data_IF_547023756105
#
_entry.id   IF_547023756105
#
_cell.length_a   1.000
_cell.length_b   1.000
_cell.length_c   1.000
_cell.angle_alpha   90.00
_cell.angle_beta   90.00
_cell.angle_gamma   90.00
#
_symmetry.space_group_name_H-M   'P 1'
#
loop_
_entity.id
_entity.type
_entity.pdbx_description
1 polymer ?
#
# COMPACT_ATOMS: atom_id res chain seq x y z
N UNK A 1 -40.47 -12.57 0.13
CA UNK A 1 -39.35 -11.23 -0.09
C UNK A 1 -38.87 -11.39 1.39
N UNK A 2 -37.81 -12.47 1.39
CA UNK A 2 -37.15 -12.95 2.49
C UNK A 2 -36.31 -11.99 2.53
N UNK A 3 -36.06 -11.42 3.85
CA UNK A 3 -34.94 -9.83 4.23
C UNK A 3 -33.86 -10.83 4.36
N UNK A 4 -32.64 -10.67 3.49
CA UNK A 4 -31.22 -10.69 3.14
C UNK A 4 -30.77 -10.52 4.20
N UNK A 5 -30.16 -11.11 5.73
CA UNK A 5 -29.81 -11.21 6.31
C UNK A 5 -28.25 -10.37 6.13
N UNK A 6 -27.97 -8.98 6.81
CA UNK A 6 -26.66 -8.30 6.15
C UNK A 6 -25.24 -9.24 6.93
N UNK A 7 -25.04 -10.33 6.55
CA UNK A 7 -23.86 -11.50 7.16
C UNK A 7 -22.11 -10.15 6.85
N UNK A 8 -22.54 -8.82 6.74
CA UNK A 8 -21.17 -8.47 7.24
C UNK A 8 -20.53 -7.75 8.57
N UNK A 9 -21.20 -8.16 9.73
CA UNK A 9 -20.95 -7.49 10.90
C UNK A 9 -19.83 -8.20 11.52
N UNK A 10 -18.92 -7.97 11.62
CA UNK A 10 -18.00 -9.04 12.57
C UNK A 10 -18.48 -8.72 13.99
N UNK A 11 -18.08 -9.13 15.11
CA UNK A 11 -18.56 -9.71 15.88
C UNK A 11 -17.53 -8.37 16.78
N UNK A 12 -18.19 -7.31 17.86
CA UNK A 12 -17.85 -6.18 18.70
C UNK A 12 -16.25 -6.58 18.95
N UNK A 13 -16.37 -8.02 19.70
CA UNK A 13 -15.66 -8.57 20.71
C UNK A 13 -14.14 -9.06 19.50
N UNK A 14 -14.57 -9.26 18.68
CA UNK A 14 -13.31 -9.52 17.32
C UNK A 14 -12.41 -7.95 17.00
N UNK A 15 -13.72 -7.48 16.18
CA UNK A 15 -13.04 -6.74 16.53
C UNK A 15 -11.90 -5.30 17.38
N UNK A 16 -12.47 -5.86 18.43
CA UNK A 16 -11.70 -5.23 20.18
C UNK A 16 -10.80 -5.86 19.75
N UNK A 17 -10.67 -7.57 20.17
CA UNK A 17 -9.05 -8.35 20.03
C UNK A 17 -8.22 -7.36 19.33
N UNK A 18 -8.94 -7.28 18.05
CA UNK A 18 -8.01 -7.02 16.74
C UNK A 18 -7.26 -5.53 17.44
N UNK A 19 -8.20 -4.61 18.04
CA UNK A 19 -7.64 -2.89 17.78
C UNK A 19 -6.63 -3.78 19.21
N UNK A 20 -6.54 -4.28 20.19
CA UNK A 20 -5.95 -4.45 21.55
C UNK A 20 -4.57 -4.85 20.61
N UNK A 21 -5.29 -6.10 19.73
CA UNK A 21 -3.34 -6.39 19.42
C UNK A 21 -2.57 -5.32 18.60
N UNK A 22 -3.19 -4.95 17.58
CA UNK A 22 -2.46 -3.78 17.31
C UNK A 22 -1.71 -2.62 18.13
N UNK A 23 -2.91 -1.97 18.94
CA UNK A 23 -2.44 -1.09 19.96
C UNK A 23 -2.18 -0.93 21.34
N UNK A 24 -1.79 -1.79 21.61
CA UNK A 24 -1.49 -2.62 22.73
C UNK A 24 -2.56 -2.11 23.95
N UNK A 25 -3.71 -1.49 23.78
CA UNK A 25 -4.56 -0.99 24.76
C UNK A 25 -6.10 -1.16 24.19
N UNK A 26 -6.71 -0.79 25.01
CA UNK A 26 -8.31 -0.93 24.60
C UNK A 26 -9.08 0.67 23.95
N UNK A 27 -10.00 -0.19 22.74
CA UNK A 27 -10.06 0.71 21.76
C UNK A 27 -11.02 1.70 22.50
N UNK A 28 -11.21 2.83 22.46
CA UNK A 28 -12.21 4.14 22.76
C UNK A 28 -13.84 2.92 22.46
N UNK A 29 -14.20 3.35 23.84
CA UNK A 29 -15.70 2.80 23.34
C UNK A 29 -16.56 3.61 22.45
N UNK A 30 -16.33 4.83 21.55
CA UNK A 30 -16.86 5.11 20.46
C UNK A 30 -16.41 4.35 19.51
N UNK A 31 -15.58 4.01 19.30
CA UNK A 31 -14.74 2.64 17.82
C UNK A 31 -15.87 1.75 17.62
N UNK A 32 -16.71 1.38 18.27
CA UNK A 32 -17.83 0.23 17.78
C UNK A 32 -19.24 1.27 17.52
N UNK A 33 -19.12 2.52 18.03
CA UNK A 33 -20.26 3.17 17.27
C UNK A 33 -20.07 3.83 15.82
N UNK A 34 -20.59 2.99 14.85
CA UNK A 34 -20.11 3.43 13.41
C UNK A 34 -18.81 4.07 13.07
N UNK A 35 -17.96 2.46 12.69
CA UNK A 35 -16.94 2.42 11.64
C UNK A 35 -16.24 3.26 11.77
N UNK A 36 -15.11 3.69 12.86
CA UNK A 36 -14.06 4.15 12.87
C UNK A 36 -13.14 3.56 12.18
N UNK A 37 -13.25 2.90 10.27
CA UNK A 37 -11.91 2.70 10.24
C UNK A 37 -10.76 3.59 9.36
N UNK A 38 -11.29 4.54 9.64
CA UNK A 38 -10.10 6.22 9.10
C UNK A 38 -8.93 5.97 9.77
N UNK A 39 -9.24 5.85 11.50
CA UNK A 39 -7.94 5.36 12.34
C UNK A 39 -6.78 4.49 11.38
N UNK A 40 -7.32 3.29 10.93
CA UNK A 40 -6.65 2.36 10.14
C UNK A 40 -5.85 2.86 8.93
N UNK A 41 -6.94 3.76 8.10
CA UNK A 41 -6.07 4.20 7.10
C UNK A 41 -5.35 4.92 7.43
N UNK A 42 -5.49 6.10 8.42
CA UNK A 42 -4.70 7.10 8.80
C UNK A 42 -3.70 6.89 9.42
N UNK A 43 -3.25 5.64 10.12
CA UNK A 43 -2.48 5.02 10.68
C UNK A 43 -1.58 4.62 9.59
N UNK A 44 -1.94 4.26 8.05
CA UNK A 44 -1.42 3.62 7.46
C UNK A 44 -0.81 4.45 6.28
N UNK A 45 -1.04 5.68 6.27
CA UNK A 45 -0.75 6.87 5.89
C UNK A 45 -1.56 7.06 4.53
N UNK A 46 -2.66 6.21 3.94
CA UNK A 46 -3.36 5.80 2.77
C UNK A 46 -3.79 7.50 2.26
N UNK A 47 -4.56 8.01 3.47
CA UNK A 47 -5.05 9.19 2.70
C UNK A 47 -3.88 10.21 2.10
N UNK A 48 -2.86 9.83 2.17
CA UNK A 48 -1.41 10.68 1.80
C UNK A 48 -1.19 10.64 0.28
N UNK A 49 -1.44 9.14 0.34
CA UNK A 49 -1.79 8.49 -0.74
C UNK A 49 -2.58 8.68 -1.69
N UNK A 50 -3.80 8.69 -1.54
CA UNK A 50 -5.00 9.02 -2.31
C UNK A 50 -4.54 10.26 -2.68
N UNK A 51 -4.10 11.39 -1.61
CA UNK A 51 -3.92 12.36 -2.04
C UNK A 51 -2.80 12.74 -3.21
N UNK A 52 -2.14 12.27 -3.13
CA UNK A 52 -0.27 12.01 -4.16
C UNK A 52 -0.96 11.57 -5.36
N UNK A 53 -2.26 10.64 -5.36
CA UNK A 53 -2.92 10.41 -6.59
C UNK A 53 -3.98 11.34 -7.04
N UNK A 54 -4.19 11.82 -6.76
CA UNK A 54 -5.38 12.79 -6.92
C UNK A 54 -6.89 12.26 -6.74
N UNK A 55 -7.02 11.23 -5.78
CA UNK A 55 -8.09 10.43 -5.03
C UNK A 55 -8.67 11.58 -4.55
N UNK A 56 -10.43 10.93 -4.17
CA UNK A 56 -10.84 11.67 -3.21
C UNK A 56 -10.59 11.03 -1.57
N UNK A 57 -10.17 11.83 -0.76
CA UNK A 57 -10.20 11.39 0.36
C UNK A 57 -11.01 10.45 1.29
N UNK A 58 -10.29 9.09 1.49
CA UNK A 58 -11.21 7.72 2.07
C UNK A 58 -11.41 6.55 0.88
N UNK A 59 -11.22 7.02 -0.30
CA UNK A 59 -11.45 6.08 -1.53
C UNK A 59 -11.14 4.51 -1.32
N UNK A 60 -9.97 4.08 -0.54
CA UNK A 60 -10.06 2.95 -0.30
C UNK A 60 -10.41 2.22 0.64
N UNK A 61 -11.09 2.92 1.86
CA UNK A 61 -11.73 2.55 2.70
C UNK A 61 -13.22 2.51 2.14
N UNK A 62 -14.30 3.51 1.08
CA UNK A 62 -14.97 2.96 0.51
C UNK A 62 -14.80 1.86 0.03
N UNK A 63 -13.63 1.28 -1.11
CA UNK A 63 -13.88 0.16 -1.41
C UNK A 63 -14.65 -1.28 -1.24
N UNK A 64 -14.79 -0.97 0.68
CA UNK A 64 -15.15 -2.15 0.88
C UNK A 64 -16.73 -2.04 1.06
N UNK A 65 -17.29 -1.00 0.81
CA UNK A 65 -18.88 -1.02 0.74
C UNK A 65 -19.26 -1.32 -1.26
N UNK A 66 -18.11 -1.60 -1.92
CA UNK A 66 -18.45 -1.79 -3.23
C UNK A 66 -18.93 -3.30 -3.40
N UNK A 67 -19.70 -3.36 -4.50
CA UNK A 67 -19.62 -4.80 -4.95
C UNK A 67 -18.35 -5.83 -5.24
N UNK A 68 -18.38 -6.91 -5.09
CA UNK A 68 -17.70 -7.46 -5.28
C UNK A 68 -16.83 -7.49 -6.76
N UNK A 69 -17.18 -7.26 -7.83
CA UNK A 69 -16.88 -6.81 -9.16
C UNK A 69 -16.20 -5.46 -8.99
N UNK A 70 -16.79 -4.35 -9.00
CA UNK A 70 -16.33 -3.00 -8.41
C UNK A 70 -15.31 -2.69 -7.49
N UNK A 71 -15.00 -3.54 -6.49
CA UNK A 71 -14.00 -3.92 -5.25
C UNK A 71 -12.43 -4.23 -6.11
N UNK A 72 -12.80 -5.78 -6.62
CA UNK A 72 -11.38 -6.14 -7.47
C UNK A 72 -10.72 -4.97 -8.63
N UNK A 73 -11.99 -4.50 -9.37
CA UNK A 73 -10.90 -3.78 -10.65
C UNK A 73 -10.66 -2.51 -10.01
N UNK A 74 -11.71 -1.55 -8.89
CA UNK A 74 -10.97 -0.14 -8.56
C UNK A 74 -9.91 -0.47 -7.29
N UNK A 75 -9.92 -1.81 -7.06
CA UNK A 75 -8.72 -1.92 -5.77
C UNK A 75 -7.47 -2.62 -6.85
N UNK A 76 -7.37 -3.05 -7.53
CA UNK A 76 -6.63 -3.01 -8.71
C UNK A 76 -6.15 -1.72 -9.39
N UNK A 77 -6.72 -1.23 -9.65
CA UNK A 77 -6.42 0.03 -10.23
C UNK A 77 -6.03 1.21 -9.41
N UNK A 78 -6.05 1.07 -8.03
CA UNK A 78 -5.53 1.83 -7.29
C UNK A 78 -3.46 1.61 -6.60
N UNK A 79 -3.38 -0.01 -7.27
CA UNK A 79 -2.38 -0.37 -6.69
C UNK A 79 -1.48 -0.21 -8.54
N UNK A 80 -2.26 -0.56 -8.88
CA UNK A 80 -1.86 0.11 -10.43
C UNK A 80 -1.21 1.75 -10.42
N UNK A 81 -1.80 2.51 -10.16
CA UNK A 81 -1.87 3.90 -9.92
C UNK A 81 -0.48 4.20 -8.85
N UNK A 82 -0.58 3.32 -8.17
CA UNK A 82 0.26 4.04 -6.81
C UNK A 82 1.54 3.21 -7.36
N UNK A 83 1.86 2.08 -7.98
CA UNK A 83 3.24 1.40 -8.29
C UNK A 83 3.71 2.55 -9.72
N UNK A 84 2.57 3.07 -10.35
CA UNK A 84 3.46 4.55 -11.86
C UNK A 84 3.84 5.45 -10.79
N UNK A 85 2.85 6.02 -9.61
CA UNK A 85 3.55 7.14 -8.82
C UNK A 85 5.08 6.93 -8.28
N UNK A 86 5.26 5.56 -7.71
CA UNK A 86 6.65 4.69 -7.51
C UNK A 86 7.47 5.01 -8.03
N UNK A 87 7.19 4.49 -9.47
CA UNK A 87 8.20 4.56 -10.12
C UNK A 87 8.45 6.12 -11.05
N UNK A 88 8.12 7.22 -11.20
CA UNK A 88 8.06 8.47 -11.39
C UNK A 88 9.11 9.20 -10.17
N UNK A 89 8.36 8.45 -8.72
CA UNK A 89 8.91 9.27 -7.84
C UNK A 89 10.12 8.98 -7.48
N UNK A 90 10.64 7.67 -8.03
CA UNK A 90 11.67 7.58 -8.03
C UNK A 90 12.97 7.73 -8.72
N UNK A 91 12.41 7.82 -9.74
CA UNK A 91 13.36 8.57 -10.81
C UNK A 91 13.47 10.10 -10.69
N UNK A 92 12.64 10.62 -10.19
CA UNK A 92 12.14 11.79 -10.08
C UNK A 92 12.41 12.92 -11.23
N UNK A 93 11.40 11.92 -12.30
CA UNK A 93 11.46 12.29 -13.47
C UNK A 93 9.76 12.29 -13.73
N UNK A 94 8.54 13.80 -13.59
CA UNK A 94 7.49 13.88 -13.64
C UNK A 94 7.53 13.10 -15.43
N UNK A 95 7.93 13.86 -16.28
CA UNK A 95 7.45 13.45 -17.73
C UNK A 95 7.63 11.72 -18.11
N UNK A 96 8.08 10.54 -17.25
CA UNK A 96 8.38 9.17 -17.13
C UNK A 96 6.68 9.04 -17.18
N UNK A 97 5.81 9.53 -16.31
CA UNK A 97 4.04 8.99 -15.77
C UNK A 97 3.63 8.44 -16.62
N UNK A 98 3.16 9.43 -18.38
CA UNK A 98 3.01 9.07 -19.51
C UNK A 98 3.05 7.29 -19.98
N UNK A 99 4.81 7.35 -19.77
CA UNK A 99 5.59 6.46 -20.32
C UNK A 99 5.12 5.00 -19.46
N UNK A 100 5.39 5.16 -17.92
CA UNK A 100 4.84 3.96 -16.79
C UNK A 100 3.48 3.65 -16.83
N UNK A 101 2.68 4.65 -16.83
CA UNK A 101 0.71 4.38 -16.86
C UNK A 101 0.79 3.53 -18.06
N UNK A 102 1.34 3.46 -19.13
CA UNK A 102 0.77 3.08 -20.41
C UNK A 102 1.27 1.31 -20.35
N UNK A 103 2.33 1.00 -19.21
CA UNK A 103 3.07 -0.27 -18.91
C UNK A 103 1.75 -1.04 -18.27
N UNK A 104 2.05 -2.77 -18.62
CA UNK A 104 0.89 -3.45 -17.42
C UNK A 104 1.76 -3.45 -16.09
N UNK A 105 1.01 -3.57 -15.15
CA UNK A 105 1.27 -3.54 -13.91
C UNK A 105 2.18 -4.96 -13.70
N UNK A 106 1.33 -6.17 -13.50
CA UNK A 106 1.82 -7.53 -13.37
C UNK A 106 2.71 -8.68 -14.62
N UNK A 107 3.26 -7.72 -15.91
CA UNK A 107 3.78 -8.15 -16.59
C UNK A 107 5.31 -8.63 -16.41
N UNK A 108 5.65 -9.76 -16.23
CA UNK A 108 6.94 -10.29 -15.55
C UNK A 108 8.26 -9.87 -16.31
N UNK A 109 8.03 -9.81 -17.43
CA UNK A 109 9.05 -9.21 -18.29
C UNK A 109 9.23 -7.47 -18.00
N UNK A 110 8.39 -6.58 -18.30
CA UNK A 110 8.21 -5.77 -18.79
C UNK A 110 7.72 -4.69 -18.23
N UNK A 111 6.89 -5.23 -16.70
CA UNK A 111 5.76 -4.70 -16.33
C UNK A 111 6.33 -3.30 -15.34
N UNK A 112 5.63 -2.83 -14.40
CA UNK A 112 5.72 -1.83 -13.75
C UNK A 112 6.57 -2.89 -12.26
N UNK A 113 5.45 -4.04 -11.72
CA UNK A 113 5.95 -4.55 -11.07
C UNK A 113 7.67 -5.33 -11.10
N UNK A 114 7.72 -5.58 -11.98
CA UNK A 114 9.35 -6.01 -12.93
C UNK A 114 10.17 -5.09 -12.45
N UNK A 115 10.30 -3.47 -13.07
CA UNK A 115 11.12 -2.93 -12.67
C UNK A 115 11.11 -1.97 -11.29
N UNK A 116 9.98 -2.48 -10.26
CA UNK A 116 9.99 -2.10 -8.99
C UNK A 116 10.93 -3.32 -8.15
N UNK A 117 10.61 -4.67 -8.64
CA UNK A 117 11.82 -5.63 -8.25
C UNK A 117 12.77 -5.77 -8.59
N UNK A 118 13.16 -5.36 -9.78
CA UNK A 118 14.81 -4.67 -10.36
C UNK A 118 15.24 -3.60 -9.63
N UNK A 119 14.77 -2.87 -9.06
CA UNK A 119 15.17 -1.47 -8.90
C UNK A 119 15.18 -2.05 -6.64
N UNK A 120 14.77 -3.03 -6.48
CA UNK A 120 14.68 -3.27 -4.93
C UNK A 120 13.61 -2.62 -4.11
N UNK A 121 12.26 -2.21 -4.63
CA UNK A 121 11.44 -1.47 -4.41
C UNK A 121 10.38 -2.34 -3.44
N UNK A 122 10.33 -3.47 -3.91
CA UNK A 122 9.23 -4.17 -3.76
C UNK A 122 9.92 -5.61 -3.37
N UNK A 123 9.62 -6.42 -2.09
CA UNK A 123 10.22 -7.70 -2.33
C UNK A 123 9.32 -8.73 -2.54
N UNK A 124 9.71 -9.62 -2.27
CA UNK A 124 8.74 -11.48 -3.05
C UNK A 124 7.36 -11.32 -2.58
N UNK A 125 7.02 -10.75 -1.70
CA UNK A 125 5.68 -10.91 -0.69
C UNK A 125 4.74 -10.23 -1.65
N UNK A 126 5.13 -8.52 -1.68
CA UNK A 126 4.58 -7.92 -2.41
C UNK A 126 4.67 -8.32 -3.72
N UNK A 127 5.42 -8.60 -4.31
CA UNK A 127 5.07 -9.07 -5.74
C UNK A 127 4.67 -10.51 -5.71
N UNK A 128 4.14 -11.35 -5.04
CA UNK A 128 3.32 -12.44 -5.41
C UNK A 128 2.01 -11.78 -4.92
N UNK A 129 1.58 -11.29 -3.81
CA UNK A 129 0.20 -10.38 -3.63
C UNK A 129 -0.18 -9.62 -5.27
N UNK A 130 0.50 -8.69 -5.95
CA UNK A 130 0.25 -8.08 -6.27
C UNK A 130 -0.27 -9.27 -7.92
N UNK A 131 0.49 -9.58 -8.15
CA UNK A 131 0.33 -11.29 -9.48
C UNK A 131 -0.94 -11.93 -9.29
N UNK A 132 -1.41 -12.07 -7.60
CA UNK A 132 -2.71 -12.74 -7.69
C UNK A 132 -3.91 -11.62 -7.62
N UNK A 133 -3.29 -10.76 -7.27
CA UNK A 133 -4.55 -9.76 -7.47
C UNK A 133 -4.62 -9.31 -8.94
N UNK A 134 -3.66 -8.81 -9.91
CA UNK A 134 -3.84 -9.21 -11.43
C UNK A 134 -4.07 -10.84 -12.02
N UNK A 135 -4.21 -11.94 -11.47
CA UNK A 135 -4.85 -12.91 -11.71
C UNK A 135 -6.38 -12.64 -11.77
N UNK A 136 -6.46 -12.25 -10.38
CA UNK A 136 -8.43 -12.02 -9.90
C UNK A 136 -8.63 -11.48 -10.60
N UNK A 137 -8.15 -10.11 -11.16
CA UNK A 137 -8.65 -9.53 -11.90
C UNK A 137 -9.10 -9.42 -13.04
N UNK A 138 -8.43 -10.07 -14.08
CA UNK A 138 -8.28 -10.52 -14.99
C UNK A 138 -9.49 -11.69 -15.28
N UNK A 139 -9.86 -12.77 -13.93
CA UNK A 139 -10.71 -13.81 -14.30
C UNK A 139 -12.22 -12.54 -14.50
N UNK A 140 -12.33 -11.67 -13.29
CA UNK A 140 -13.59 -10.83 -13.15
C UNK A 140 -13.40 -10.25 -14.45
N UNK A 141 -12.87 -9.32 -14.99
CA UNK A 141 -12.94 -8.93 -16.15
C UNK A 141 -13.46 -9.09 -17.56
N UNK A 142 -12.81 -10.52 -18.06
CA UNK A 142 -12.56 -11.36 -18.97
C UNK A 142 -13.81 -11.28 -19.48
N UNK A 143 -15.27 -11.80 -18.98
CA UNK A 143 -16.22 -12.26 -18.57
C UNK A 143 -17.20 -11.16 -18.62
N UNK A 144 -17.69 -10.03 -19.23
CA UNK A 144 -18.76 -9.50 -18.42
C UNK A 144 -19.99 -10.19 -17.49
N UNK A 145 -20.30 -11.12 -18.07
CA UNK A 145 -21.25 -11.84 -17.31
C UNK A 145 -21.10 -11.98 -15.80
N UNK A 146 -19.48 -11.91 -15.08
CA UNK A 146 -19.30 -12.16 -13.66
C UNK A 146 -19.67 -10.81 -13.25
N UNK A 147 -20.02 -9.42 -13.07
CA UNK A 147 -20.55 -8.47 -12.92
C UNK A 147 -20.89 -8.76 -11.43
N UNK A 148 -21.56 -10.12 -11.05
CA UNK A 148 -22.25 -10.73 -9.98
C UNK A 148 -21.66 -11.79 -9.00
N UNK A 149 -20.57 -11.80 -9.68
CA UNK A 149 -19.43 -13.07 -9.12
C UNK A 149 -19.22 -12.54 -7.80
N UNK A 150 -19.40 -13.27 -6.88
CA UNK A 150 -19.21 -13.25 -5.43
C UNK A 150 -17.71 -13.73 -5.06
N UNK A 151 -16.40 -13.15 -4.79
CA UNK A 151 -15.15 -13.71 -4.51
C UNK A 151 -15.34 -14.99 -3.61
N UNK A 152 -16.29 -14.98 -2.77
CA UNK A 152 -16.15 -16.34 -2.10
C UNK A 152 -16.56 -17.51 -3.41
N UNK A 153 -17.43 -17.30 -4.04
CA UNK A 153 -18.16 -18.80 -4.98
C UNK A 153 -16.77 -18.25 -5.62
N UNK A 154 -16.24 -17.73 -6.60
CA UNK A 154 -15.00 -17.90 -7.16
C UNK A 154 -13.69 -18.68 -6.59
N UNK A 155 -13.61 -18.31 -5.07
CA UNK A 155 -12.66 -19.14 -4.39
C UNK A 155 -13.43 -20.72 -4.07
N UNK A 156 -14.29 -20.86 -4.05
CA UNK A 156 -15.27 -22.10 -3.56
C UNK A 156 -14.64 -23.09 -4.57
N UNK A 157 -15.15 -22.60 -6.32
CA UNK A 157 -14.70 -23.17 -7.19
C UNK A 157 -12.82 -23.62 -7.48
N UNK A 158 -12.07 -23.32 -6.61
CA UNK A 158 -10.82 -23.67 -7.23
C UNK A 158 -10.61 -25.54 -5.75
N UNK A 159 -9.48 -25.99 -6.80
CA UNK A 159 -9.26 -26.98 -5.93
C UNK A 159 -8.18 -26.45 -4.74
N UNK A 160 -8.18 -27.26 -3.69
CA UNK A 160 -7.28 -27.22 -2.49
C UNK A 160 -5.96 -26.53 -2.62
N UNK A 161 -5.14 -27.05 -4.00
CA UNK A 161 -3.54 -26.24 -4.27
C UNK A 161 -3.92 -24.90 -4.46
N UNK A 162 -4.88 -24.67 -5.64
CA UNK A 162 -5.16 -23.27 -6.05
C UNK A 162 -5.39 -22.79 -4.90
N UNK A 163 -6.92 -22.93 -4.33
CA UNK A 163 -7.28 -21.95 -3.03
C UNK A 163 -5.82 -21.51 -1.92
N UNK A 164 -5.36 -22.78 -1.42
CA UNK A 164 -4.07 -22.80 -0.79
C UNK A 164 -2.87 -20.97 -1.58
N UNK A 165 -3.20 -21.46 -2.52
CA UNK A 165 -2.03 -20.35 -3.78
C UNK A 165 -2.34 -19.07 -3.30
N UNK A 166 -3.86 -18.76 -3.61
CA UNK A 166 -4.72 -17.73 -3.35
C UNK A 166 -4.12 -17.12 -2.13
N UNK A 167 -4.90 -17.81 -1.33
CA UNK A 167 -4.72 -17.62 0.46
C UNK A 167 -3.19 -17.18 0.29
N UNK A 168 -2.04 -17.72 0.21
CA UNK A 168 -0.90 -17.77 0.74
C UNK A 168 -0.33 -16.51 -0.28
N UNK A 169 -0.53 -15.61 -1.39
CA UNK A 169 -0.62 -14.87 -2.13
C UNK A 169 -0.80 -13.65 -1.86
N UNK A 170 -2.02 -14.04 -1.38
CA UNK A 170 -2.98 -12.99 -0.15
C UNK A 170 -2.09 -12.50 1.02
N UNK A 171 -1.73 -13.16 1.44
CA UNK A 171 -1.33 -13.59 2.94
C UNK A 171 0.01 -12.90 2.93
N UNK A 172 0.59 -12.37 1.94
CA UNK A 172 2.28 -12.11 1.81
C UNK A 172 3.26 -13.35 2.35
N UNK A 173 3.25 -14.79 1.47
CA UNK A 173 3.86 -15.74 1.86
C UNK A 173 3.80 -16.37 3.14
N UNK A 174 2.41 -15.81 3.92
CA UNK A 174 2.33 -16.70 5.25
C UNK A 174 1.96 -17.89 4.92
N UNK A 175 3.22 -18.52 5.76
CA UNK A 175 3.17 -20.15 5.80
C UNK A 175 2.89 -20.29 7.37
N UNK A 176 1.83 -21.19 7.59
CA UNK A 176 1.51 -21.06 9.11
C UNK A 176 2.85 -22.02 9.96
N UNK A 177 3.08 -20.94 10.54
CA UNK A 177 4.15 -20.68 11.62
C UNK A 177 4.15 -20.52 12.98
N UNK A 178 4.01 -21.91 13.54
CA UNK A 178 3.53 -21.90 15.30
C UNK A 178 4.25 -21.14 16.28
N UNK A 179 4.64 -20.15 15.56
CA UNK A 179 5.75 -19.32 16.21
C UNK A 179 5.98 -18.01 15.72
N UNK A 180 4.73 -16.79 15.94
CA UNK A 180 4.69 -15.61 15.88
C UNK A 180 5.16 -14.57 16.93
N UNK A 181 6.13 -14.13 17.31
CA UNK A 181 6.26 -12.90 17.91
C UNK A 181 5.47 -11.80 17.37
N UNK A 182 4.60 -11.54 17.85
CA UNK A 182 3.82 -10.19 17.96
C UNK A 182 4.17 -8.85 18.47
N UNK A 183 4.95 -8.88 18.88
CA UNK A 183 5.77 -7.91 19.74
C UNK A 183 7.19 -7.69 18.71
N UNK A 184 7.57 -6.41 18.33
CA UNK A 184 9.20 -6.15 17.94
C UNK A 184 9.78 -6.19 19.38
N UNK A 185 9.65 -5.26 20.15
CA UNK A 185 9.66 -4.79 21.37
C UNK A 185 8.99 -5.29 22.80
N UNK A 186 9.19 -4.26 23.64
CA UNK A 186 8.92 -5.00 25.15
C UNK A 186 7.04 -4.12 25.03
N UNK A 187 7.19 -2.80 23.97
CA UNK A 187 5.97 -2.01 24.14
C UNK A 187 5.16 -1.64 23.02
N UNK A 188 5.96 -2.23 21.85
CA UNK A 188 5.35 -2.59 19.94
C UNK A 188 5.05 -3.61 19.77
N UNK A 189 3.78 -3.53 19.13
CA UNK A 189 3.84 -5.10 18.00
C UNK A 189 3.85 -4.82 16.83
N UNK A 190 4.47 -5.82 15.97
CA UNK A 190 4.31 -5.84 14.67
C UNK A 190 3.26 -5.55 13.98
N UNK A 191 2.46 -4.32 13.32
CA UNK A 191 0.93 -4.07 12.83
C UNK A 191 0.87 -5.25 11.52
N UNK A 192 2.26 -4.87 10.57
CA UNK A 192 2.65 -5.85 9.37
C UNK A 192 1.90 -7.11 9.55
N UNK A 193 2.75 -7.57 10.87
CA UNK A 193 2.12 -9.20 11.35
C UNK A 193 1.21 -9.77 11.91
N UNK A 194 0.13 -8.36 12.12
CA UNK A 194 -0.78 -8.53 13.08
C UNK A 194 -1.96 -8.64 11.86
N UNK A 195 -2.05 -7.72 10.83
CA UNK A 195 -2.55 -7.57 9.67
C UNK A 195 -2.17 -8.86 9.10
N UNK A 196 -1.44 -9.07 8.75
CA UNK A 196 -1.06 -10.79 8.02
C UNK A 196 -1.81 -11.57 8.61
N UNK A 197 -1.59 -11.72 10.34
CA UNK A 197 -2.54 -13.19 11.12
C UNK A 197 -3.86 -12.56 10.96
N UNK A 198 -4.62 -11.63 10.76
CA UNK A 198 -5.91 -11.23 10.96
C UNK A 198 -6.54 -11.61 9.54
N UNK A 199 -5.83 -11.46 8.55
CA UNK A 199 -6.63 -11.63 7.01
C UNK A 199 -6.56 -13.54 6.94
N UNK A 200 -5.50 -14.01 7.54
CA UNK A 200 -5.16 -15.43 6.79
C UNK A 200 -6.04 -16.19 8.08
N UNK A 201 -6.82 -15.42 9.13
CA UNK A 201 -7.84 -15.99 10.33
C UNK A 201 -9.02 -16.07 9.50
N UNK A 202 -9.39 -14.70 8.55
CA UNK A 202 -10.56 -14.29 8.06
C UNK A 202 -10.69 -14.67 6.33
N UNK A 203 -9.91 -15.26 5.90
CA UNK A 203 -9.29 -15.07 4.77
C UNK A 203 -10.94 -16.30 3.64
N UNK A 204 -11.02 -17.61 4.41
CA UNK A 204 -12.29 -18.60 4.46
C UNK A 204 -13.45 -18.37 4.49
N UNK A 205 -13.84 -17.34 5.27
CA UNK A 205 -14.81 -16.70 5.65
C UNK A 205 -15.19 -15.58 4.96
N UNK A 206 -14.49 -14.57 4.85
CA UNK A 206 -14.62 -13.18 4.35
C UNK A 206 -13.25 -12.93 3.85
N UNK A 207 -13.15 -13.65 2.52
CA UNK A 207 -11.95 -13.02 2.05
C UNK A 207 -12.04 -11.73 0.72
N UNK A 208 -12.63 -11.23 0.71
CA UNK A 208 -12.66 -9.32 0.86
C UNK A 208 -12.12 -8.98 1.47
N UNK A 209 -12.26 -9.40 2.85
CA UNK A 209 -11.69 -8.24 3.93
C UNK A 209 -9.99 -8.57 4.10
N UNK A 210 -10.13 -9.75 3.78
CA UNK A 210 -8.70 -9.92 3.87
C UNK A 210 -7.90 -9.49 2.80
N UNK A 211 -8.05 -9.79 1.59
CA UNK A 211 -7.58 -8.94 0.52
C UNK A 211 -7.53 -7.48 0.55
N UNK A 212 -8.02 -6.60 0.96
CA UNK A 212 -8.55 -5.21 1.16
C UNK A 212 -7.33 -4.95 2.66
N UNK A 213 -7.13 -5.80 3.59
CA UNK A 213 -6.29 -5.77 4.32
C UNK A 213 -4.67 -5.93 3.97
N UNK A 214 -4.61 -7.32 3.10
CA UNK A 214 -3.63 -7.28 2.09
C UNK A 214 -2.97 -6.01 1.57
N UNK A 215 -3.75 -5.47 0.36
CA UNK A 215 -4.18 -4.36 0.00
C UNK A 215 -3.55 -3.09 0.91
N UNK A 216 -4.06 -2.92 1.92
CA UNK A 216 -3.48 -1.97 2.76
C UNK A 216 -1.99 -1.96 3.28
N UNK A 217 -1.89 -3.46 3.80
CA UNK A 217 -0.07 -3.18 3.75
C UNK A 217 0.74 -3.19 2.35
N UNK A 218 0.07 -3.97 1.15
CA UNK A 218 0.89 -3.57 0.03
C UNK A 218 1.08 -1.83 -0.31
N UNK A 219 -0.08 -1.22 -0.07
CA UNK A 219 0.08 0.53 -0.40
C UNK A 219 0.94 0.74 0.63
N UNK A 220 0.97 0.89 1.46
CA UNK A 220 1.51 1.15 2.99
C UNK A 220 2.95 0.94 2.40
N UNK A 221 3.32 0.05 1.81
CA UNK A 221 4.77 -0.44 1.99
C UNK A 221 5.44 0.44 0.12
N UNK A 222 4.44 0.55 -0.89
CA UNK A 222 4.70 1.08 -2.18
C UNK A 222 4.93 2.75 -1.59
N UNK A 223 4.10 3.21 -0.56
CA UNK A 223 4.04 4.43 0.23
C UNK A 223 5.10 4.59 0.65
N UNK A 224 5.81 4.32 1.52
CA UNK A 224 7.07 4.16 2.59
C UNK A 224 8.28 4.20 1.10
N UNK A 225 8.19 3.75 0.52
CA UNK A 225 9.21 4.09 -0.68
C UNK A 225 9.26 5.25 -1.87
N UNK A 226 7.72 5.71 -1.79
CA UNK A 226 7.74 7.24 -2.14
C UNK A 226 7.98 8.22 -1.42
N UNK A 227 7.69 7.97 -0.39
CA UNK A 227 8.72 9.47 1.18
C UNK A 227 9.71 9.11 0.80
N UNK A 228 10.47 7.72 1.18
CA UNK A 228 11.83 7.41 0.79
C UNK A 228 12.69 8.13 -0.42
N UNK A 229 11.48 7.93 -1.59
CA UNK A 229 12.46 8.93 -2.74
C UNK A 229 12.46 10.37 -2.52
N UNK A 230 11.77 11.27 -2.00
CA UNK A 230 11.17 12.25 -1.79
C UNK A 230 12.14 12.91 -1.07
N UNK A 231 12.38 11.94 0.05
CA UNK A 231 13.16 12.71 1.05
C UNK A 231 14.64 12.28 0.68
N UNK A 232 15.23 11.81 -0.64
CA UNK A 232 16.37 11.49 -1.19
C UNK A 232 16.30 12.75 -2.11
N UNK A 233 15.57 13.06 -2.91
CA UNK A 233 15.55 14.34 -4.22
C UNK A 233 15.97 15.60 -2.80
N UNK A 234 15.18 15.97 -1.80
CA UNK A 234 14.81 17.29 -1.00
C UNK A 234 16.09 17.14 -0.54
N UNK A 235 17.19 15.91 -0.06
CA UNK A 235 18.41 16.07 0.25
C UNK A 235 19.35 16.23 -0.93
N UNK A 236 19.34 16.32 -1.96
CA UNK A 236 19.99 16.22 -3.08
C UNK A 236 20.01 17.74 -3.22
N UNK A 237 18.94 18.51 -3.18
CA UNK A 237 18.68 19.70 -3.58
C UNK A 237 19.56 20.63 -2.14
N UNK A 238 19.09 20.34 -1.03
CA UNK A 238 19.64 20.69 0.20
C UNK A 238 21.27 21.00 -0.05
N UNK A 239 22.00 19.88 -0.10
CA UNK A 239 22.89 19.64 -0.27
C UNK A 239 23.58 20.56 -1.80
N UNK A 240 22.97 20.36 -2.72
CA UNK A 240 23.28 21.09 -4.09
C UNK A 240 23.47 23.27 -3.61
N UNK A 241 22.04 23.07 -2.94
CA UNK A 241 22.24 24.92 -1.94
C UNK A 241 23.23 25.00 -1.41
N UNK A 242 23.59 24.18 -0.37
CA UNK A 242 24.78 24.49 0.59
C UNK A 242 26.20 24.41 -0.57
N UNK A 243 26.17 23.86 -1.59
CA UNK A 243 27.58 23.78 -1.88
C UNK A 243 27.24 25.33 -2.39
N UNK A 244 26.86 25.56 -3.75
CA UNK A 244 26.34 26.88 -3.76
C UNK A 244 26.56 28.10 -3.05
N UNK A 245 26.23 28.13 -1.51
CA UNK A 245 26.34 28.83 -0.73
C UNK A 245 27.95 28.82 -0.24
N UNK A 246 28.85 27.62 -0.14
CA UNK A 246 29.92 27.73 -0.03
C UNK A 246 30.84 28.21 -0.68
N UNK A 247 30.67 28.15 -2.54
CA UNK A 247 31.40 28.67 -3.05
C UNK A 247 31.28 29.84 -3.49
N UNK A 248 30.04 30.61 -3.49
CA UNK A 248 29.49 32.31 -3.36
C UNK A 248 30.66 32.85 -1.80
N UNK A 249 30.45 32.50 -0.45
CA UNK A 249 31.52 32.89 0.11
C UNK A 249 32.99 32.48 0.23
N UNK A 250 33.21 31.58 -0.71
CA UNK A 250 34.62 31.59 -0.68
C UNK A 250 35.64 32.73 -1.60
N UNK A 251 34.60 33.04 -2.83
CA UNK A 251 34.87 34.17 -3.71
C UNK A 251 34.86 35.49 -3.08
N UNK A 252 33.80 35.71 -1.89
CA UNK A 252 33.70 36.77 -1.87
C UNK A 252 34.38 37.76 -0.70
N UNK A 253 35.73 37.21 0.06
CA UNK A 253 36.53 37.40 0.22
C UNK A 253 37.76 38.22 -0.40
N UNK A 254 37.73 38.35 -1.49
CA UNK A 254 38.92 38.79 -2.46
C UNK A 254 38.55 39.81 -3.42
N UNK A 255 37.54 40.21 -2.76
CA UNK A 255 37.41 41.81 -3.58
C UNK A 255 36.88 42.88 -3.14
N UNK A 256 37.94 43.10 -1.50
CA UNK A 256 37.96 43.41 -0.58
C UNK A 256 38.92 44.14 0.15
N UNK A 257 39.90 43.33 -0.32
CA UNK A 257 41.70 44.01 -0.68
C UNK A 257 42.63 44.87 -1.59
N UNK A 258 41.97 44.86 -2.56
CA UNK A 258 42.13 45.78 -3.90
C UNK A 258 42.00 47.40 -3.61
N UNK A 259 41.56 47.64 -2.71
CA UNK A 259 41.08 49.05 -2.84
C UNK A 259 42.10 50.11 -2.07
N UNK A 260 43.00 49.76 -1.33
CA UNK A 260 43.32 50.61 0.14
C UNK A 260 44.87 51.10 -0.09
N UNK A 261 45.28 51.15 -1.58
CA UNK A 261 46.39 51.10 -2.17
C UNK A 261 46.30 52.20 -3.09
N UNK A 262 45.93 53.79 -3.12
CA UNK A 262 45.73 54.52 -4.08
C UNK A 262 44.98 55.60 -3.23
N UNK A 263 46.66 56.24 -2.38
CA UNK A 263 46.65 57.65 -1.69
C UNK A 263 48.06 58.41 -1.77
N UNK A 264 48.87 58.35 -2.47
CA UNK A 264 49.97 59.04 -2.52
C UNK A 264 49.89 60.34 -3.01
#
# INVERSE_FOLDING_TARGET
MTKVQDESKFSEEFLREVYISIFGKEPPDTWFEETDYRSLAELFEIENLETDLGLPKGFFLELLNEDDWSFIIKLHALIEASFTHLLVQHFNQPSLEKIFSLLALSDLRTGKLAFAKSLELVDTDIECFVRKMSEMRNAFVHNVTNVNIHIKDFLAGFDKNKRKEYKTGFLFGYKDKQNIQLRQNKDTYDVKRIIQLFSVATFDEVPKLSIWFGSLVCLRQIYSHVILAQIRVQKQDLNEQITTLLENAIVTPQLLEEDDHQED
#
